data_IF_711175390296
#
_entry.id   IF_711175390296
#
_cell.length_a   1.000
_cell.length_b   1.000
_cell.length_c   1.000
_cell.angle_alpha   90.00
_cell.angle_beta   90.00
_cell.angle_gamma   90.00
#
_symmetry.space_group_name_H-M   'P 1'
#
loop_
_entity.id
_entity.type
_entity.pdbx_description
1 polymer ?
#
# COMPACT_ATOMS: atom_id res chain seq x y z
N UNK A 1 27.02 -8.64 10.26
CA UNK A 1 26.36 -8.14 9.22
C UNK A 1 24.35 -8.42 9.90
N UNK A 2 24.33 -7.65 10.33
CA UNK A 2 22.71 -8.06 10.43
C UNK A 2 22.30 -8.17 9.10
N UNK A 3 20.96 -9.12 9.08
CA UNK A 3 20.48 -9.59 8.04
C UNK A 3 19.28 -8.34 7.33
N UNK A 4 19.19 -7.82 8.26
CA UNK A 4 17.25 -7.35 8.22
C UNK A 4 18.43 -5.84 8.77
N UNK A 5 17.56 -4.63 7.43
CA UNK A 5 18.02 -3.19 7.55
C UNK A 5 17.37 -2.46 8.45
N UNK A 6 15.95 -2.71 8.84
CA UNK A 6 15.06 -1.99 9.88
C UNK A 6 14.44 -3.34 10.30
N UNK A 7 13.56 -2.94 11.41
CA UNK A 7 12.28 -3.78 12.24
C UNK A 7 11.63 -2.36 13.43
N UNK A 8 10.32 -2.25 11.96
CA UNK A 8 9.01 -1.69 12.79
C UNK A 8 8.27 -2.84 13.92
N UNK A 9 7.62 -2.51 14.81
CA UNK A 9 6.50 -3.31 15.48
C UNK A 9 5.37 -2.27 15.89
N UNK A 10 4.19 -2.23 15.04
CA UNK A 10 3.04 -1.86 15.28
C UNK A 10 2.00 -2.90 16.38
N UNK A 11 1.96 -2.16 17.61
CA UNK A 11 1.29 -3.08 18.59
C UNK A 11 0.14 -3.29 18.26
N UNK A 12 -0.81 -2.34 17.68
CA UNK A 12 -2.09 -1.76 17.76
C UNK A 12 -3.03 -2.41 16.36
N UNK A 13 -1.58 -2.47 15.18
CA UNK A 13 -2.03 -3.20 14.55
C UNK A 13 -1.66 -4.70 14.50
N UNK A 14 -0.91 -5.43 14.89
CA UNK A 14 -0.43 -6.65 15.45
C UNK A 14 0.35 -7.28 14.32
N UNK A 15 1.19 -6.16 13.99
CA UNK A 15 2.16 -5.88 12.28
C UNK A 15 3.26 -5.48 12.42
N UNK A 16 4.34 -6.61 12.06
CA UNK A 16 5.87 -6.21 12.07
C UNK A 16 5.91 -5.76 10.91
N UNK A 17 7.00 -4.73 10.71
CA UNK A 17 7.35 -3.86 9.09
C UNK A 17 9.11 -4.42 8.93
N UNK A 18 9.51 -5.08 8.20
CA UNK A 18 10.66 -5.44 7.64
C UNK A 18 11.41 -3.84 6.57
N UNK A 19 11.94 -3.23 6.88
CA UNK A 19 12.42 -2.06 6.05
C UNK A 19 13.51 -2.82 5.07
N UNK A 20 13.49 -2.47 3.88
CA UNK A 20 14.24 -3.15 3.10
C UNK A 20 14.79 -1.89 1.99
N UNK A 21 15.72 -1.37 1.91
CA UNK A 21 16.21 0.15 1.96
C UNK A 21 17.24 -0.19 0.96
N UNK A 22 16.45 0.26 -0.50
CA UNK A 22 17.96 0.46 -2.04
C UNK A 22 18.14 1.24 -2.16
N UNK A 23 19.38 1.47 -1.80
CA UNK A 23 20.75 2.91 -2.38
C UNK A 23 21.46 2.26 -3.79
N UNK A 24 20.87 1.80 -4.87
CA UNK A 24 21.13 1.29 -5.79
C UNK A 24 20.44 2.13 -7.30
N UNK A 25 20.86 2.82 -8.08
CA UNK A 25 20.18 3.51 -9.31
C UNK A 25 20.13 2.53 -9.79
N UNK A 26 19.37 2.86 -10.69
CA UNK A 26 18.36 2.05 -12.09
C UNK A 26 19.08 1.81 -13.18
N UNK A 27 20.61 2.48 -13.37
CA UNK A 27 21.35 2.45 -14.78
C UNK A 27 21.49 1.27 -15.37
N UNK A 28 22.17 0.19 -14.47
CA UNK A 28 21.90 -1.35 -14.78
C UNK A 28 20.98 -2.25 -14.04
N UNK A 29 20.00 -2.39 -14.56
CA UNK A 29 18.63 -2.72 -14.51
C UNK A 29 19.06 -4.53 -14.32
N UNK A 30 20.11 -4.54 -14.88
CA UNK A 30 20.12 -6.22 -14.59
C UNK A 30 20.77 -6.55 -13.11
N UNK A 31 22.05 -5.75 -12.97
CA UNK A 31 22.92 -6.28 -11.95
C UNK A 31 21.86 -5.92 -10.58
N UNK A 32 20.77 -4.87 -10.78
CA UNK A 32 20.13 -4.43 -9.72
C UNK A 32 18.89 -5.83 -9.33
N UNK A 33 18.48 -6.24 -10.41
CA UNK A 33 17.46 -6.80 -10.04
C UNK A 33 17.93 -8.43 -9.19
N UNK A 34 19.68 -8.51 -9.63
CA UNK A 34 19.78 -9.70 -8.99
C UNK A 34 20.11 -9.51 -7.63
N UNK A 35 20.74 -7.95 -7.73
CA UNK A 35 20.84 -7.71 -5.88
C UNK A 35 20.03 -7.71 -5.24
N UNK A 36 19.02 -7.04 -5.60
CA UNK A 36 17.58 -7.18 -5.13
C UNK A 36 17.25 -8.18 -4.57
N UNK A 37 17.08 -9.04 -6.03
CA UNK A 37 16.76 -10.39 -5.35
C UNK A 37 17.19 -11.07 -4.30
N UNK A 38 18.80 -11.32 -3.95
CA UNK A 38 19.10 -11.58 -3.21
C UNK A 38 19.21 -11.54 -1.94
N UNK A 39 18.57 -9.64 -1.84
CA UNK A 39 18.30 -9.10 -0.88
C UNK A 39 16.86 -9.49 -0.44
N UNK A 40 16.13 -9.68 -0.87
CA UNK A 40 14.49 -10.41 -0.87
C UNK A 40 14.63 -11.67 -0.22
N UNK A 41 15.36 -12.69 -1.19
CA UNK A 41 16.02 -13.61 -0.31
C UNK A 41 16.43 -14.23 1.25
N UNK A 42 17.52 -13.34 1.45
CA UNK A 42 17.51 -12.90 2.63
C UNK A 42 16.91 -12.94 3.69
N UNK A 43 16.19 -11.80 3.17
CA UNK A 43 14.52 -11.24 4.17
C UNK A 43 14.12 -12.43 4.69
N UNK A 44 13.59 -13.25 3.26
CA UNK A 44 12.24 -14.33 3.59
C UNK A 44 13.21 -15.13 4.28
N UNK A 45 15.17 -15.57 4.22
CA UNK A 45 15.44 -16.29 4.71
C UNK A 45 15.22 -16.25 6.16
N UNK A 46 15.48 -14.59 6.76
CA UNK A 46 15.92 -14.58 8.18
C UNK A 46 14.09 -14.63 8.89
N UNK A 47 12.89 -14.70 8.19
CA UNK A 47 11.76 -15.08 8.66
C UNK A 47 11.36 -16.35 8.80
N UNK A 48 11.81 -17.12 7.55
CA UNK A 48 11.41 -18.69 7.89
C UNK A 48 12.40 -19.13 8.80
N UNK A 49 14.01 -18.59 8.91
CA UNK A 49 14.51 -19.58 9.89
C UNK A 49 14.00 -19.51 11.15
N UNK A 50 12.84 -18.29 12.02
CA UNK A 50 12.36 -18.10 13.25
C UNK A 50 13.34 -16.89 13.84
N UNK A 51 14.16 -16.56 12.86
CA UNK A 51 15.45 -15.44 13.73
C UNK A 51 14.38 -14.28 14.10
N UNK A 52 13.76 -14.04 13.49
CA UNK A 52 12.76 -12.82 14.03
C UNK A 52 12.04 -13.00 15.42
N UNK A 53 11.53 -14.13 15.21
CA UNK A 53 10.24 -14.75 16.77
C UNK A 53 11.65 -15.00 17.96
N UNK A 54 13.01 -15.12 17.64
CA UNK A 54 14.09 -15.82 18.35
C UNK A 54 14.08 -13.71 18.93
N UNK A 55 14.43 -13.41 18.54
CA UNK A 55 15.16 -11.83 18.59
C UNK A 55 13.43 -10.75 19.01
N UNK A 56 12.62 -11.31 18.79
CA UNK A 56 11.33 -10.27 19.08
C UNK A 56 10.30 -11.33 19.00
N UNK A 57 10.46 -12.35 20.25
CA UNK A 57 9.03 -12.91 20.75
C UNK A 57 8.04 -12.33 21.01
N UNK A 58 7.68 -11.15 21.57
CA UNK A 58 6.56 -10.68 22.03
C UNK A 58 5.40 -10.47 20.89
N UNK A 59 6.33 -10.61 19.46
CA UNK A 59 5.54 -10.41 17.88
C UNK A 59 5.14 -11.59 17.31
N UNK A 60 4.62 -12.86 18.00
CA UNK A 60 4.19 -13.67 17.66
C UNK A 60 2.54 -13.57 17.05
N UNK A 61 2.44 -14.29 16.46
CA UNK A 61 1.11 -14.29 15.50
C UNK A 61 0.68 -12.46 14.85
N UNK A 62 1.78 -12.12 14.63
CA UNK A 62 1.96 -10.60 14.25
C UNK A 62 1.61 -10.63 12.90
N UNK A 63 1.31 -9.80 11.88
CA UNK A 63 1.45 -9.78 10.44
C UNK A 63 2.61 -9.63 10.25
N UNK A 64 3.81 -9.87 9.23
CA UNK A 64 4.92 -9.44 8.86
C UNK A 64 4.73 -8.51 7.41
N UNK A 65 4.80 -7.37 7.31
CA UNK A 65 4.48 -6.55 6.01
C UNK A 65 6.52 -6.26 5.81
N UNK A 66 6.76 -6.70 4.64
CA UNK A 66 8.36 -6.06 3.71
C UNK A 66 8.34 -4.96 3.76
N UNK A 67 8.58 -3.57 3.17
CA UNK A 67 8.46 -2.14 3.58
C UNK A 67 9.64 -1.73 2.52
N UNK A 68 9.48 -2.19 0.65
CA UNK A 68 10.56 -1.52 -0.01
C UNK A 68 10.42 0.20 -0.31
N UNK A 69 12.00 0.23 0.03
CA UNK A 69 12.14 1.80 0.23
C UNK A 69 13.23 2.06 -0.57
N UNK A 70 12.97 2.82 -1.76
CA UNK A 70 14.03 2.92 -2.82
C UNK A 70 14.60 4.52 -2.32
N UNK A 71 15.92 4.67 -2.64
CA UNK A 71 16.15 6.70 -2.40
C UNK A 71 16.71 6.75 -4.38
N UNK A 72 16.09 5.74 -4.88
CA UNK A 72 16.40 6.57 -6.17
C UNK A 72 14.90 6.11 -7.20
N UNK A 73 14.72 6.98 -8.15
CA UNK A 73 13.06 6.58 -8.93
C UNK A 73 13.49 5.24 -9.20
N UNK A 74 12.45 4.63 -9.35
CA UNK A 74 12.41 3.08 -10.37
C UNK A 74 11.99 3.42 -11.96
N UNK A 75 12.55 2.79 -12.76
CA UNK A 75 12.12 2.95 -14.22
C UNK A 75 10.71 1.95 -14.38
N UNK A 76 9.84 2.20 -15.62
CA UNK A 76 8.77 1.17 -15.31
C UNK A 76 9.23 -0.12 -15.43
N UNK A 77 10.27 -0.75 -15.92
CA UNK A 77 10.70 -2.14 -15.76
C UNK A 77 10.64 -2.12 -14.55
N UNK A 78 11.54 -1.67 -13.81
CA UNK A 78 11.92 -1.53 -12.35
C UNK A 78 10.49 -1.78 -11.76
N UNK A 79 9.51 -1.09 -11.68
CA UNK A 79 7.92 -1.57 -10.90
C UNK A 79 7.73 -2.47 -11.44
N UNK A 80 7.53 -3.03 -12.79
CA UNK A 80 6.91 -4.53 -13.27
C UNK A 80 7.76 -5.25 -12.47
N UNK A 81 9.52 -5.38 -12.14
CA UNK A 81 10.05 -6.26 -11.21
C UNK A 81 9.37 -6.86 -10.25
N UNK A 82 9.30 -5.30 -9.34
CA UNK A 82 8.80 -5.20 -7.94
C UNK A 82 7.53 -5.86 -7.82
N UNK A 83 6.39 -5.72 -8.94
CA UNK A 83 5.46 -6.41 -8.41
C UNK A 83 5.29 -7.99 -8.68
N UNK A 84 6.69 -8.26 -9.60
CA UNK A 84 6.46 -10.08 -9.44
C UNK A 84 7.20 -10.22 -8.47
N UNK A 85 8.14 -9.75 -7.59
CA UNK A 85 8.46 -10.21 -5.95
C UNK A 85 7.22 -9.83 -5.08
N UNK A 86 6.57 -9.03 -5.11
CA UNK A 86 5.45 -8.56 -4.30
C UNK A 86 4.51 -9.90 -4.13
N UNK A 87 4.27 -10.64 -5.62
CA UNK A 87 3.49 -12.05 -5.91
C UNK A 87 3.99 -13.00 -4.76
N UNK A 88 5.25 -12.86 -5.34
CA UNK A 88 6.29 -14.34 -4.53
C UNK A 88 6.09 -14.10 -3.09
N UNK A 89 6.09 -13.24 -2.19
CA UNK A 89 6.57 -12.51 -0.87
C UNK A 89 5.12 -13.00 -0.35
N UNK A 90 3.77 -12.46 -1.08
CA UNK A 90 2.51 -12.41 -0.76
C UNK A 90 2.07 -14.09 -0.67
N UNK A 91 2.31 -14.55 -1.67
CA UNK A 91 2.14 -16.07 -2.05
C UNK A 91 3.36 -17.29 -0.93
N UNK A 92 4.04 -16.41 0.07
CA UNK A 92 4.56 -16.95 1.22
C UNK A 92 3.69 -16.69 2.60
N UNK A 93 3.15 -15.92 2.13
CA UNK A 93 1.89 -15.68 3.47
C UNK A 93 2.63 -13.96 3.63
N UNK A 94 3.50 -13.75 3.41
CA UNK A 94 3.71 -12.14 3.57
C UNK A 94 3.32 -10.89 2.99
N UNK A 95 3.21 -9.88 4.01
CA UNK A 95 2.94 -8.85 2.88
C UNK A 95 3.89 -8.14 1.96
N UNK A 96 4.01 -7.33 1.31
CA UNK A 96 5.04 -6.69 0.24
C UNK A 96 4.40 -5.38 -0.20
N UNK A 97 5.03 -3.88 0.08
CA UNK A 97 4.37 -2.52 -0.89
C UNK A 97 5.62 -1.95 -0.98
N UNK A 98 5.91 -1.07 -2.14
CA UNK A 98 6.19 -0.03 -1.75
C UNK A 98 5.90 1.37 -1.01
N UNK A 99 6.99 1.55 -0.15
CA UNK A 99 6.74 2.87 0.52
C UNK A 99 7.18 4.37 -0.34
N UNK A 100 5.92 4.80 -0.35
CA UNK A 100 6.84 6.07 -1.33
C UNK A 100 6.94 6.86 -0.45
N UNK A 101 8.66 6.83 -0.35
CA UNK A 101 9.42 8.17 -0.03
C UNK A 101 10.13 8.92 -1.05
N UNK A 102 9.36 9.94 -1.60
CA UNK A 102 10.00 10.86 -2.34
C UNK A 102 10.76 11.97 -1.25
N UNK A 103 12.64 10.89 -1.02
CA UNK A 103 13.10 11.67 -0.69
C UNK A 103 13.68 13.11 -1.37
N UNK A 104 13.63 13.46 -2.59
CA UNK A 104 13.60 14.53 -3.41
C UNK A 104 13.85 15.77 -2.77
N UNK A 105 12.88 16.18 -2.00
CA UNK A 105 12.51 17.49 -1.65
C UNK A 105 13.56 17.56 -0.24
N UNK A 106 13.95 16.09 0.66
CA UNK A 106 14.67 16.06 1.74
C UNK A 106 16.21 16.09 0.98
N UNK A 107 16.72 15.87 0.14
CA UNK A 107 17.83 15.76 -0.81
C UNK A 107 18.15 17.21 -1.23
N UNK A 108 17.25 18.40 -1.47
CA UNK A 108 17.32 19.27 -2.15
C UNK A 108 17.52 19.37 -3.81
N UNK A 109 16.87 18.27 -4.13
CA UNK A 109 16.63 17.76 -5.61
C UNK A 109 15.44 18.66 -6.37
N UNK A 110 15.26 19.17 -6.88
CA UNK A 110 14.13 20.20 -7.19
C UNK A 110 12.95 18.55 -7.91
N UNK A 111 11.63 19.30 -7.40
CA UNK A 111 10.73 18.13 -7.58
C UNK A 111 10.04 18.61 -8.92
N UNK A 112 9.63 18.78 -10.17
CA UNK A 112 8.43 19.44 -10.74
C UNK A 112 6.97 18.65 -10.14
N UNK A 113 6.43 19.40 -9.58
CA UNK A 113 5.55 19.41 -9.30
C UNK A 113 4.52 19.14 -10.37
N UNK A 114 3.98 17.41 -10.59
CA UNK A 114 2.98 17.31 -11.67
C UNK A 114 1.95 18.20 -11.21
N UNK A 115 1.72 19.35 -12.45
CA UNK A 115 0.62 20.03 -12.82
C UNK A 115 -0.47 19.35 -12.81
N UNK A 116 -1.86 19.10 -11.78
CA UNK A 116 -2.76 18.69 -12.05
C UNK A 116 -2.97 19.44 -13.49
N UNK A 117 -3.44 18.68 -14.40
CA UNK A 117 -3.95 19.39 -15.94
C UNK A 117 -5.37 19.61 -15.20
N UNK A 118 -5.88 20.55 -15.43
CA UNK A 118 -7.07 21.15 -15.12
C UNK A 118 -7.51 21.32 -16.50
N UNK A 119 -7.06 20.41 -17.31
CA UNK A 119 -8.19 20.28 -18.45
C UNK A 119 -9.71 19.68 -17.87
N UNK A 120 -10.17 21.33 -18.61
CA UNK A 120 -11.57 21.32 -18.20
C UNK A 120 -12.30 19.55 -18.59
N UNK A 121 -13.54 19.12 -17.90
CA UNK A 121 -14.09 17.76 -18.62
C UNK A 121 -14.47 18.05 -19.73
N UNK A 122 -13.67 17.61 -20.77
CA UNK A 122 -14.23 17.71 -21.95
C UNK A 122 -15.70 17.16 -22.01
N UNK A 123 -16.79 17.71 -22.24
CA UNK A 123 -18.12 17.15 -22.08
C UNK A 123 -18.17 16.08 -23.73
N UNK A 124 -18.11 14.82 -23.25
CA UNK A 124 -18.61 14.05 -24.60
C UNK A 124 -19.43 14.60 -25.75
N UNK A 125 -19.25 14.64 -26.75
CA UNK A 125 -20.53 15.40 -27.65
C UNK A 125 -21.65 14.80 -27.01
N UNK A 126 -23.20 15.42 -27.52
CA UNK A 126 -23.72 14.68 -27.07
C UNK A 126 -24.60 13.97 -27.85
N UNK A 127 -24.82 12.65 -27.58
CA UNK A 127 -25.65 11.59 -28.06
C UNK A 127 -26.38 11.91 -28.90
N UNK A 128 -26.47 12.11 -30.16
CA UNK A 128 -27.92 12.03 -30.77
C UNK A 128 -28.90 10.87 -30.05
N UNK A 129 -29.70 11.00 -29.34
CA UNK A 129 -30.50 10.10 -29.00
C UNK A 129 -31.59 9.68 -30.20
N UNK A 130 -31.16 8.95 -31.04
CA UNK A 130 -32.29 8.44 -32.32
C UNK A 130 -33.73 8.12 -31.45
N UNK A 131 -34.59 8.53 -31.95
CA UNK A 131 -36.06 8.65 -31.41
C UNK A 131 -36.21 7.41 -31.91
N UNK A 132 -36.78 6.27 -30.63
CA UNK A 132 -37.08 5.03 -30.72
C UNK A 132 -38.52 5.40 -31.78
N UNK A 133 -38.12 4.36 -32.83
CA UNK A 133 -39.19 4.10 -33.89
C UNK A 133 -40.38 2.98 -32.60
N UNK A 134 -41.65 3.46 -32.64
CA UNK A 134 -42.41 2.53 -31.99
C UNK A 134 -43.08 1.30 -31.89
N UNK A 135 -42.40 0.72 -33.03
CA UNK A 135 -42.13 -1.01 -32.42
C UNK A 135 -41.27 -1.88 -32.95
N UNK A 136 -40.18 -1.68 -31.79
CA UNK A 136 -39.16 -2.83 -31.50
C UNK A 136 -39.70 -3.02 -30.62
N UNK A 137 -40.16 -4.21 -29.83
CA UNK A 137 -40.19 -4.78 -28.58
C UNK A 137 -39.08 -5.69 -28.70
N UNK A 138 -38.42 -4.95 -27.15
CA UNK A 138 -37.14 -6.09 -27.14
C UNK A 138 -37.08 -6.15 -25.75
N UNK A 139 -37.56 -7.28 -24.93
CA UNK A 139 -37.87 -7.66 -24.03
C UNK A 139 -36.64 -8.13 -22.72
N UNK A 140 -36.71 -7.23 -21.73
CA UNK A 140 -36.18 -7.56 -20.25
C UNK A 140 -34.39 -7.74 -20.04
N UNK A 141 -34.14 -6.47 -19.76
CA UNK A 141 -33.16 -6.45 -18.57
C UNK A 141 -33.42 -4.88 -17.84
N UNK A 142 -34.51 -5.06 -16.27
CA UNK A 142 -34.75 -3.51 -15.75
C UNK A 142 -33.13 -3.88 -15.20
N UNK A 143 -32.54 -2.47 -15.16
CA UNK A 143 -31.46 -1.94 -14.37
C UNK A 143 -31.87 -1.41 -13.41
N UNK A 144 -31.85 -1.85 -12.76
CA UNK A 144 -31.68 -1.21 -10.89
C UNK A 144 -30.62 -0.21 -10.84
N UNK A 145 -30.30 0.86 -10.57
CA UNK A 145 -29.53 1.69 -10.19
C UNK A 145 -29.40 1.87 -8.63
N UNK A 146 -27.80 1.61 -8.02
CA UNK A 146 -27.90 1.32 -6.64
C UNK A 146 -28.06 2.83 -6.01
N UNK A 147 -28.90 2.26 -4.72
CA UNK A 147 -29.39 3.64 -3.86
C UNK A 147 -27.96 4.07 -3.16
N UNK A 148 -28.29 5.62 -3.31
CA UNK A 148 -27.07 6.57 -3.08
C UNK A 148 -27.27 6.13 -1.11
N UNK A 149 -25.99 6.54 -0.88
CA UNK A 149 -25.59 5.80 1.08
C UNK A 149 -26.91 6.89 1.90
N UNK A 150 -27.63 6.22 2.56
CA UNK A 150 -28.60 7.15 3.57
C UNK A 150 -27.74 7.36 5.07
N UNK A 151 -27.10 8.45 4.69
CA UNK A 151 -26.58 8.98 6.06
C UNK A 151 -27.38 9.30 6.90
N UNK A 152 -27.45 8.53 7.93
CA UNK A 152 -28.22 8.04 9.17
C UNK A 152 -27.37 9.17 10.14
N UNK A 153 -27.47 10.38 10.35
CA UNK A 153 -26.73 11.22 11.20
C UNK A 153 -28.02 10.36 12.76
N UNK A 154 -27.24 10.24 13.49
CA UNK A 154 -27.51 9.41 15.04
C UNK A 154 -26.56 10.37 15.75
N UNK A 155 -26.51 10.95 16.61
CA UNK A 155 -26.05 11.33 17.21
C UNK A 155 -25.50 10.36 18.45
N UNK A 156 -24.40 10.58 18.69
CA UNK A 156 -23.28 9.04 19.73
C UNK A 156 -24.03 9.92 21.17
N UNK A 157 -24.60 9.08 22.12
CA UNK A 157 -24.72 9.49 23.34
C UNK A 157 -23.49 9.73 24.25
N UNK A 158 -23.60 10.84 24.79
CA UNK A 158 -22.62 11.42 25.83
C UNK A 158 -22.33 10.54 27.24
N UNK A 159 -21.15 9.80 26.96
CA UNK A 159 -20.41 9.03 27.85
C UNK A 159 -19.93 10.06 29.34
N UNK A 160 -21.10 10.43 30.26
CA UNK A 160 -20.62 10.93 31.45
C UNK A 160 -19.30 9.73 32.19
N UNK A 161 -18.18 10.92 31.99
CA UNK A 161 -17.27 10.47 33.01
C UNK A 161 -17.47 10.14 34.36
N UNK A 162 -17.80 8.96 34.88
CA UNK A 162 -17.46 8.88 36.16
C UNK A 162 -16.01 9.04 37.03
N UNK A 163 -15.86 9.60 37.85
CA UNK A 163 -14.79 10.30 38.77
C UNK A 163 -14.90 9.22 39.49
N UNK A 164 -13.58 8.32 39.71
CA UNK A 164 -13.54 7.55 41.18
C UNK A 164 -11.93 7.78 41.71
N UNK A 165 -12.48 8.90 42.59
CA UNK A 165 -11.41 8.94 43.58
C UNK A 165 -10.48 7.61 43.98
N UNK A 166 -9.28 7.71 44.30
CA UNK A 166 -8.92 7.09 45.46
C UNK A 166 -8.24 7.33 45.42
N UNK A 167 -7.95 7.86 47.41
CA UNK A 167 -6.98 8.44 47.82
C UNK A 167 -6.35 6.98 48.79
N UNK A 168 -5.12 7.35 48.74
CA UNK A 168 -4.16 6.53 49.87
C UNK A 168 -4.51 5.44 50.73
N UNK A 169 -3.77 4.77 50.71
CA UNK A 169 -2.37 4.29 51.85
C UNK A 169 -0.87 4.09 51.60
#
# INVERSE_FOLDING_TARGET
MDVIDYIGVNVLQSRVYLGLFDELDWRDEQAHRLALTKKIDRYIGYIRSGKLLLNYPRVRGFEIAIEYVSTHPMTSSAVEFWKTRERVINDLGFKAHIRGVDVRRSLGIPVEELQQDHSDPVEPPALEVLDPDPLTQVAGVTYLPPLPPRHRKQPLPILRRLAMRHAAM
#
